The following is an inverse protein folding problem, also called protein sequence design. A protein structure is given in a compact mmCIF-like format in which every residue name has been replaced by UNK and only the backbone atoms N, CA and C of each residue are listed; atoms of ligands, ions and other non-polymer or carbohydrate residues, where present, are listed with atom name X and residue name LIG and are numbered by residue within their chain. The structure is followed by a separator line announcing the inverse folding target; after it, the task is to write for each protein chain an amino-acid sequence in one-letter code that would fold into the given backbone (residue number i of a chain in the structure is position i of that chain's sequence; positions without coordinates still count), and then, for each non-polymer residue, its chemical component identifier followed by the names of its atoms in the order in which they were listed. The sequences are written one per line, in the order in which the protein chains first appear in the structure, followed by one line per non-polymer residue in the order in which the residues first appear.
data_IF_729431971699
#
_entry.id   IF_729431971699
#
_cell.length_a   1.000
_cell.length_b   1.000
_cell.length_c   1.000
_cell.angle_alpha   90.00
_cell.angle_beta   90.00
_cell.angle_gamma   90.00
#
_symmetry.space_group_name_H-M   'P 1'
#
loop_
_entity.id
_entity.type
_entity.pdbx_description
1 polymer ?
#
# COMPACT_ATOMS: atom_id res chain seq x y z
N UNK A 1 21.68 17.91 -46.02
CA UNK A 1 21.00 18.98 -45.33
C UNK A 1 19.99 17.97 -44.58
N UNK A 2 20.06 17.71 -43.68
CA UNK A 2 18.91 17.14 -43.09
C UNK A 2 17.42 17.57 -42.74
N UNK A 3 16.38 17.67 -43.65
CA UNK A 3 15.50 18.49 -43.37
C UNK A 3 14.99 18.77 -42.19
N UNK A 4 14.65 19.64 -41.44
CA UNK A 4 14.54 19.65 -40.21
C UNK A 4 13.79 19.45 -39.32
N UNK A 5 13.11 18.72 -40.22
CA UNK A 5 11.18 17.94 -39.93
C UNK A 5 11.55 16.52 -39.45
N UNK A 6 12.92 15.76 -40.27
CA UNK A 6 13.22 14.60 -40.18
C UNK A 6 14.15 14.37 -38.36
N UNK A 7 14.68 15.28 -38.29
CA UNK A 7 15.40 16.12 -36.23
C UNK A 7 14.29 15.75 -35.46
N UNK A 8 13.16 16.72 -36.10
CA UNK A 8 11.83 16.82 -34.71
C UNK A 8 11.46 15.37 -34.72
N UNK A 9 10.72 14.81 -36.14
CA UNK A 9 10.29 13.40 -35.54
C UNK A 9 11.26 12.55 -35.18
N UNK A 10 12.66 12.43 -34.92
CA UNK A 10 14.06 10.87 -34.74
C UNK A 10 13.74 12.09 -33.13
N UNK A 11 13.67 13.32 -32.41
CA UNK A 11 13.69 13.73 -31.11
C UNK A 11 12.78 13.15 -30.25
N UNK A 12 11.24 13.39 -30.68
CA UNK A 12 9.95 12.92 -30.28
C UNK A 12 10.06 11.39 -29.79
N UNK A 13 10.49 10.97 -31.12
CA UNK A 13 10.34 9.42 -31.80
C UNK A 13 11.38 8.86 -29.96
N UNK A 14 12.61 9.69 -29.62
CA UNK A 14 13.54 9.31 -28.82
C UNK A 14 13.13 9.27 -27.49
N UNK A 15 12.26 10.65 -27.29
CA UNK A 15 12.00 11.45 -26.22
C UNK A 15 10.28 10.22 -25.66
N UNK A 16 10.09 9.58 -26.76
CA UNK A 16 8.55 8.73 -26.24
C UNK A 16 8.91 7.34 -25.69
N UNK A 17 10.42 7.24 -26.78
CA UNK A 17 10.86 5.37 -26.26
C UNK A 17 11.46 5.90 -24.88
N UNK A 18 12.41 6.82 -24.25
CA UNK A 18 13.08 6.70 -23.16
C UNK A 18 11.91 7.07 -22.02
N UNK A 19 10.97 7.95 -22.25
CA UNK A 19 9.90 7.78 -21.31
C UNK A 19 9.09 6.51 -21.03
N UNK A 20 8.69 5.78 -21.45
CA UNK A 20 8.35 4.09 -22.11
C UNK A 20 9.09 3.49 -21.22
N UNK A 21 10.63 3.43 -21.80
CA UNK A 21 11.14 2.47 -21.18
C UNK A 21 11.27 2.83 -19.18
N UNK A 22 11.21 3.91 -18.88
CA UNK A 22 11.55 4.36 -17.91
C UNK A 22 10.38 4.23 -16.92
N UNK A 23 9.04 4.78 -17.40
CA UNK A 23 7.75 3.58 -16.86
C UNK A 23 7.74 2.51 -16.82
N UNK A 24 8.04 1.54 -17.79
CA UNK A 24 8.43 0.42 -17.33
C UNK A 24 9.37 -0.27 -16.80
N UNK A 25 10.20 0.12 -16.30
CA UNK A 25 11.25 -0.33 -15.42
C UNK A 25 11.34 0.61 -14.29
N UNK A 26 10.44 1.19 -14.12
CA UNK A 26 9.86 2.31 -12.26
C UNK A 26 9.38 1.15 -11.35
N UNK A 27 8.48 0.01 -12.09
CA UNK A 27 7.80 -0.99 -11.22
C UNK A 27 8.64 -1.68 -10.25
N UNK A 28 9.85 -2.15 -11.19
CA UNK A 28 11.36 -3.23 -10.51
C UNK A 28 12.20 -2.33 -10.05
N UNK A 29 12.17 -1.47 -10.07
CA UNK A 29 13.21 -0.64 -9.01
C UNK A 29 13.01 -0.25 -7.96
N UNK A 30 11.33 0.37 -8.20
CA UNK A 30 10.91 0.77 -6.10
C UNK A 30 10.08 -0.69 -6.04
N UNK A 31 11.11 -1.46 -5.30
CA UNK A 31 10.39 -2.66 -4.20
C UNK A 31 9.87 -1.49 -3.45
N UNK A 32 8.40 -2.46 -3.10
CA UNK A 32 7.54 -1.44 -2.25
C UNK A 32 7.94 -1.82 -0.63
N UNK A 33 8.06 -0.77 0.13
CA UNK A 33 8.20 -1.85 1.54
C UNK A 33 7.30 -2.05 2.52
N UNK A 34 6.81 -3.35 2.46
CA UNK A 34 5.56 -3.44 3.49
C UNK A 34 5.79 -3.01 4.72
N UNK A 35 5.43 -2.09 5.23
CA UNK A 35 5.01 -1.76 6.81
C UNK A 35 4.05 -2.48 7.70
N UNK A 36 4.89 -3.29 8.37
CA UNK A 36 3.27 -3.84 9.28
C UNK A 36 2.75 -2.70 9.79
N UNK A 37 0.93 -3.05 10.03
CA UNK A 37 0.73 -1.44 10.27
C UNK A 37 0.52 -1.75 11.92
N UNK A 38 0.33 -1.57 13.24
CA UNK A 38 0.07 -2.09 14.13
C UNK A 38 -1.03 -2.37 14.11
N UNK A 39 -1.34 -3.75 14.73
CA UNK A 39 -2.63 -4.37 15.08
C UNK A 39 -3.79 -3.62 16.15
N UNK A 40 -3.33 -3.07 17.01
CA UNK A 40 -4.16 -2.47 18.04
C UNK A 40 -3.33 -0.87 17.91
N UNK A 41 -4.31 0.23 18.03
CA UNK A 41 -4.39 1.28 17.61
C UNK A 41 -3.89 2.14 19.22
N UNK A 42 -3.21 3.42 19.24
CA UNK A 42 -2.53 3.75 20.33
C UNK A 42 -3.81 3.83 21.66
N UNK A 43 -4.72 4.21 21.00
CA UNK A 43 -5.95 4.40 21.74
C UNK A 43 -6.82 2.96 22.33
N UNK A 44 -6.83 2.23 21.43
CA UNK A 44 -7.29 0.52 21.92
C UNK A 44 -6.44 0.30 23.11
N UNK A 45 -5.24 0.09 22.74
CA UNK A 45 -3.58 -0.08 23.41
C UNK A 45 -4.02 0.39 24.90
N UNK A 46 -4.45 1.38 25.19
CA UNK A 46 -4.78 2.26 26.44
C UNK A 46 -5.66 1.55 27.44
N UNK A 47 -7.14 1.08 26.35
CA UNK A 47 -8.23 1.14 27.03
C UNK A 47 -7.93 -0.93 27.17
N UNK A 48 -7.26 -1.42 26.62
CA UNK A 48 -6.65 -2.72 26.38
C UNK A 48 -6.26 -2.96 27.41
N UNK A 49 -5.46 -2.57 28.32
CA UNK A 49 -4.06 -2.63 29.32
C UNK A 49 -5.42 -2.16 31.06
N UNK A 50 -6.07 -1.38 30.57
CA UNK A 50 -7.36 -0.49 31.78
C UNK A 50 -8.15 -1.93 31.65
N UNK A 51 -9.18 -2.85 30.81
CA UNK A 51 -9.67 -3.37 31.05
C UNK A 51 -8.58 -5.28 31.68
N UNK A 52 -7.49 -5.08 31.35
CA UNK A 52 -6.33 -6.10 31.99
C UNK A 52 -6.56 -6.04 33.04
N UNK A 53 -6.13 -4.76 33.59
CA UNK A 53 -6.12 -4.25 35.26
C UNK A 53 -7.46 -4.37 35.85
N UNK A 54 -7.93 -4.20 35.25
CA UNK A 54 -9.76 -4.27 36.03
C UNK A 54 -10.67 -5.61 35.62
N UNK A 55 -9.97 -6.60 35.43
CA UNK A 55 -10.59 -7.46 35.25
C UNK A 55 -9.44 -8.86 35.09
N UNK A 56 -8.68 -9.10 36.70
CA UNK A 56 -7.18 -9.93 35.93
C UNK A 56 -7.64 -11.48 36.32
N UNK A 57 -8.67 -11.92 36.47
CA UNK A 57 -9.41 -13.10 36.41
C UNK A 57 -9.95 -13.34 35.09
N UNK A 58 -9.98 -12.60 33.97
CA UNK A 58 -10.69 -12.91 32.70
C UNK A 58 -9.66 -12.74 31.54
N UNK A 59 -9.79 -13.03 30.81
CA UNK A 59 -8.98 -12.48 29.40
C UNK A 59 -9.66 -11.75 28.94
N UNK A 60 -9.12 -10.76 28.52
CA UNK A 60 -9.52 -9.76 27.56
C UNK A 60 -9.10 -10.27 26.16
N UNK A 61 -9.91 -9.90 25.41
CA UNK A 61 -9.60 -10.23 23.83
C UNK A 61 -9.67 -9.23 23.09
N UNK A 62 -8.69 -8.60 22.36
CA UNK A 62 -8.47 -7.40 21.33
C UNK A 62 -9.03 -8.37 20.52
N UNK A 63 -10.71 -7.43 19.72
CA UNK A 63 -10.94 -7.89 18.20
C UNK A 63 -10.05 -6.86 17.15
N UNK A 64 -9.48 -7.36 16.45
CA UNK A 64 -8.70 -6.92 15.33
C UNK A 64 -9.87 -7.61 13.50
N UNK A 65 -10.18 -6.48 13.61
CA UNK A 65 -10.67 -6.64 12.32
C UNK A 65 -9.84 -7.10 10.90
N UNK A 66 -10.01 -8.41 10.09
CA UNK A 66 -9.28 -9.04 9.78
C UNK A 66 -8.27 -7.96 8.30
N UNK A 67 -9.64 -6.84 7.77
CA UNK A 67 -9.13 -5.80 6.93
C UNK A 67 -8.02 -5.37 7.55
N UNK A 68 -7.75 -5.20 9.01
CA UNK A 68 -6.28 -4.44 9.57
C UNK A 68 -5.09 -5.20 9.01
N UNK A 69 -4.79 -6.63 9.27
CA UNK A 69 -4.02 -7.15 8.77
C UNK A 69 -3.51 -7.32 7.48
N UNK A 70 -4.44 -6.37 6.72
CA UNK A 70 -4.23 -7.18 4.89
C UNK A 70 -4.30 -5.21 4.73
N UNK A 71 -3.22 -4.46 4.53
CA UNK A 71 -3.30 -3.35 4.12
C UNK A 71 -2.03 -3.40 2.53
N UNK A 72 -2.21 -3.47 1.70
CA UNK A 72 -1.15 -2.61 0.55
C UNK A 72 -1.45 -1.00 0.05
N UNK A 73 -0.57 -0.37 -0.31
CA UNK A 73 -0.70 0.54 -0.52
C UNK A 73 -0.87 0.94 -2.26
N UNK A 74 -0.69 -0.47 -2.58
CA UNK A 74 -1.01 -0.78 -4.29
C UNK A 74 -2.32 -1.67 -4.80
N UNK A 75 -2.90 -2.08 -3.65
CA UNK A 75 -3.86 -3.14 -3.95
C UNK A 75 -4.83 -2.96 -2.90
N UNK A 76 -6.24 -1.62 -3.60
CA UNK A 76 -6.89 -1.59 -2.88
C UNK A 76 -8.27 -3.05 -2.68
N UNK A 77 -7.28 -3.89 -2.06
CA UNK A 77 -8.29 -5.09 -1.54
C UNK A 77 -9.09 -4.94 -0.52
N UNK A 78 -8.74 -3.48 0.37
CA UNK A 78 -9.48 -3.59 1.00
C UNK A 78 -11.65 -3.06 0.98
N UNK A 79 -11.30 -2.85 -0.21
CA UNK A 79 -12.74 -2.47 -1.01
C UNK A 79 -12.75 -4.50 -1.42
N UNK A 80 -12.30 -5.52 -1.74
CA UNK A 80 -12.97 -6.68 -2.26
C UNK A 80 -12.63 -7.25 -0.95
N UNK A 81 -12.41 -7.12 0.34
CA UNK A 81 -13.16 -7.91 1.46
C UNK A 81 -14.34 -7.35 1.51
N UNK A 82 -15.31 -8.24 1.25
CA UNK A 82 -15.93 -7.84 1.49
C UNK A 82 -16.86 -7.66 3.57
N UNK A 83 -17.54 -6.62 3.49
CA UNK A 83 -17.30 -6.15 5.03
C UNK A 83 -18.48 -6.48 5.52
N UNK A 84 -19.13 -8.11 4.87
CA UNK A 84 -19.98 -9.18 6.00
C UNK A 84 -19.62 -10.56 5.76
N UNK A 85 -18.73 -11.09 6.39
CA UNK A 85 -19.35 -11.95 6.88
C UNK A 85 -20.60 -12.52 7.40
N UNK A 86 -21.38 -12.73 6.23
CA UNK A 86 -22.74 -13.09 6.94
C UNK A 86 -22.98 -14.49 7.51
#
# INVERSE_FOLDING_TARGET
MFESSQLIFLIIGSISALLLLVSCLRPYFFKQQFFARPVITSFESQMFLRLQQAFPQHHILAQVAFSALITSDHYKIRSRFNRKVT
#
